data_IF_662744955527
#
_entry.id   IF_662744955527
#
_cell.length_a   1.000
_cell.length_b   1.000
_cell.length_c   1.000
_cell.angle_alpha   90.00
_cell.angle_beta   90.00
_cell.angle_gamma   90.00
#
_symmetry.space_group_name_H-M   'P 1'
#
loop_
_entity.id
_entity.type
_entity.pdbx_description
1 polymer ?
#
# COMPACT_ATOMS: atom_id res chain seq x y z
N UNK A 1 -3.29 -7.02 -9.60
CA UNK A 1 -2.92 -7.71 -8.47
C UNK A 1 -4.08 -8.76 -7.89
N UNK A 2 -3.69 -9.44 -6.72
CA UNK A 2 -4.75 -9.75 -5.80
C UNK A 2 -4.00 -9.42 -4.67
N UNK A 3 -5.45 -9.00 -3.41
CA UNK A 3 -4.65 -8.37 -2.03
C UNK A 3 -3.26 -9.11 -1.20
N UNK A 4 -3.32 -10.35 -1.43
CA UNK A 4 -2.31 -10.90 -1.05
C UNK A 4 -1.06 -10.67 -1.99
N UNK A 5 -0.79 -11.01 -2.98
CA UNK A 5 0.30 -10.34 -4.00
C UNK A 5 0.44 -8.89 -3.45
N UNK A 6 -0.28 -8.32 -3.33
CA UNK A 6 -0.77 -6.51 -3.10
C UNK A 6 0.00 -6.38 -1.49
N UNK A 7 -0.33 -6.73 -0.66
CA UNK A 7 0.31 -6.58 0.66
C UNK A 7 1.96 -7.08 0.77
N UNK A 8 2.26 -8.32 0.01
CA UNK A 8 3.43 -9.08 0.18
C UNK A 8 4.50 -8.52 -0.83
N UNK A 9 4.09 -8.22 -1.78
CA UNK A 9 5.10 -7.28 -2.04
C UNK A 9 5.47 -5.71 -1.77
N UNK A 10 4.19 -5.18 -1.06
CA UNK A 10 4.55 -4.14 -0.46
C UNK A 10 5.61 -4.14 0.88
N UNK A 11 5.05 -4.86 1.90
CA UNK A 11 6.14 -5.43 2.52
C UNK A 11 7.67 -5.81 1.88
N UNK A 12 7.66 -6.53 0.70
CA UNK A 12 9.00 -7.10 0.61
C UNK A 12 9.53 -5.57 -0.18
N UNK A 13 8.88 -4.65 -0.84
CA UNK A 13 9.55 -3.93 -1.51
C UNK A 13 9.67 -2.38 -0.28
N UNK A 14 9.20 -2.34 0.40
CA UNK A 14 10.07 -1.59 1.94
C UNK A 14 10.87 -2.31 2.73
N UNK A 15 10.82 -3.70 2.67
CA UNK A 15 12.18 -4.49 3.06
C UNK A 15 13.78 -4.22 2.47
N UNK A 16 13.45 -4.30 1.22
CA UNK A 16 14.80 -4.28 0.33
C UNK A 16 14.74 -2.38 -0.36
N UNK A 17 13.92 -1.76 0.21
CA UNK A 17 14.18 -0.36 -0.11
C UNK A 17 14.01 -0.28 -1.47
N UNK A 18 13.19 -0.74 -2.38
CA UNK A 18 12.85 -0.50 -3.66
C UNK A 18 11.94 0.48 -3.87
N UNK A 19 12.47 1.88 -3.56
CA UNK A 19 11.16 2.62 -4.13
C UNK A 19 10.19 3.02 -4.96
N UNK A 20 10.49 2.27 -6.05
CA UNK A 20 10.13 2.04 -7.32
C UNK A 20 8.75 0.85 -7.35
N UNK A 21 9.36 -0.12 -6.93
CA UNK A 21 8.11 -1.57 -6.71
C UNK A 21 7.21 -0.86 -5.42
N UNK A 22 7.49 0.32 -4.21
CA UNK A 22 7.21 0.56 -3.31
C UNK A 22 5.94 1.27 -3.84
N UNK A 23 6.17 2.41 -4.21
CA UNK A 23 5.26 3.18 -5.12
C UNK A 23 4.48 2.58 -5.89
N UNK A 24 4.72 2.08 -7.11
CA UNK A 24 3.88 1.23 -7.37
C UNK A 24 2.99 0.41 -7.51
N UNK A 25 3.31 -0.49 -5.92
CA UNK A 25 2.41 -1.09 -5.65
C UNK A 25 1.39 -0.48 -4.41
N UNK A 26 1.89 0.73 -3.67
CA UNK A 26 0.91 1.73 -3.28
C UNK A 26 0.27 2.64 -4.04
N UNK A 27 0.63 2.67 -5.00
CA UNK A 27 -0.88 3.31 -5.96
C UNK A 27 -1.71 2.12 -6.49
N UNK A 28 -1.30 0.98 -6.87
CA UNK A 28 -2.27 -0.37 -7.11
C UNK A 28 -3.30 -0.29 -6.05
N UNK A 29 -2.59 -0.25 -4.61
CA UNK A 29 -3.03 -0.56 -3.77
C UNK A 29 -4.41 0.71 -3.45
N UNK A 30 -3.49 2.16 -3.71
CA UNK A 30 -4.66 3.06 -3.47
C UNK A 30 -6.14 3.00 -3.93
N UNK A 31 -5.54 2.64 -5.71
CA UNK A 31 -6.49 2.98 -6.28
C UNK A 31 -8.26 1.74 -6.32
N UNK A 32 -7.66 0.24 -5.58
CA UNK A 32 -8.09 -0.75 -5.46
C UNK A 32 -8.41 -0.95 -3.70
N UNK A 33 -8.38 0.36 -3.01
CA UNK A 33 -8.69 0.62 -1.67
C UNK A 33 -9.57 -0.25 -1.13
N UNK A 34 -10.60 0.02 -1.66
CA UNK A 34 -11.78 -0.71 -0.63
C UNK A 34 -11.65 -2.49 -0.76
N UNK A 35 -11.58 -3.00 -1.70
CA UNK A 35 -10.94 -4.28 -1.79
C UNK A 35 -9.93 -4.59 -0.47
N UNK A 36 -8.56 -3.52 -1.06
CA UNK A 36 -7.39 -4.22 -0.12
C UNK A 36 -7.61 -4.13 0.94
N UNK A 37 -8.71 -2.81 1.87
CA UNK A 37 -8.23 -2.35 3.26
C UNK A 37 -9.47 -3.25 3.97
N UNK A 38 -10.01 -3.93 3.24
CA UNK A 38 -11.21 -4.77 3.99
C UNK A 38 -10.68 -5.99 3.67
N UNK A 39 -9.48 -6.44 3.42
CA UNK A 39 -8.60 -8.15 3.20
C UNK A 39 -8.17 -8.15 4.54
N UNK A 40 -8.68 -9.38 4.93
CA UNK A 40 -7.09 -10.46 5.97
C UNK A 40 -5.86 -9.98 5.98
N UNK A 41 -5.49 -9.67 4.38
CA UNK A 41 -4.04 -9.38 4.35
C UNK A 41 -3.70 -8.38 4.53
N UNK A 42 -4.45 -7.54 4.55
CA UNK A 42 -4.06 -5.91 4.81
C UNK A 42 -4.29 -5.67 6.16
N UNK A 43 -5.07 -6.39 6.99
CA UNK A 43 -5.54 -6.49 8.42
C UNK A 43 -3.88 -6.93 9.24
N UNK A 44 -3.36 -8.40 8.69
CA UNK A 44 -2.61 -8.51 8.82
C UNK A 44 -1.13 -8.03 8.32
N UNK A 45 -0.85 -7.16 7.47
CA UNK A 45 0.32 -6.77 6.86
C UNK A 45 -0.10 -4.99 8.11
N UNK A 46 -1.08 -4.84 8.53
CA UNK A 46 -1.69 -3.32 9.78
C UNK A 46 -0.43 -4.21 11.02
N UNK A 47 -0.80 -4.97 11.46
CA UNK A 47 -0.13 -6.01 12.77
C UNK A 47 1.34 -6.33 12.89
N UNK A 48 1.99 -6.07 11.43
CA UNK A 48 3.39 -7.00 11.75
C UNK A 48 4.19 -5.64 10.75
N UNK A 49 3.37 -4.57 10.33
CA UNK A 49 3.88 -2.83 9.91
C UNK A 49 3.16 -2.23 9.90
N UNK A 50 2.94 -1.78 10.77
CA UNK A 50 1.48 -0.64 10.74
C UNK A 50 2.40 0.60 10.13
N UNK A 51 3.46 0.99 10.43
CA UNK A 51 4.36 2.24 9.79
C UNK A 51 3.95 1.84 8.56
N UNK A 52 4.50 1.11 7.96
CA UNK A 52 4.34 0.92 6.53
C UNK A 52 3.01 1.36 5.54
N UNK A 53 1.97 0.53 6.62
CA UNK A 53 0.39 0.40 6.41
C UNK A 53 0.00 2.47 6.49
N UNK A 54 0.42 2.57 7.48
CA UNK A 54 0.23 3.96 7.83
C UNK A 54 0.54 5.30 6.57
N UNK A 55 2.27 5.06 6.22
CA UNK A 55 2.21 5.84 5.29
C UNK A 55 1.72 5.87 3.81
N UNK A 56 1.49 4.26 3.67
CA UNK A 56 0.57 4.20 2.56
C UNK A 56 -0.64 4.64 2.63
N UNK A 57 -1.50 4.71 3.51
CA UNK A 57 -2.70 5.20 3.59
C UNK A 57 -2.63 7.04 3.60
N UNK A 58 -1.57 7.81 4.06
CA UNK A 58 -1.58 8.87 4.20
C UNK A 58 -0.89 9.33 2.84
N UNK A 59 0.04 8.39 2.07
CA UNK A 59 0.32 8.97 0.46
C UNK A 59 -1.24 9.63 -0.71
N UNK A 60 -2.59 9.59 -0.30
CA UNK A 60 -3.60 10.11 -0.93
C UNK A 60 -3.90 11.65 -0.19
N UNK A 61 -3.12 12.20 0.38
CA UNK A 61 -3.07 13.32 1.18
C UNK A 61 -2.06 14.30 -0.59
N UNK A 62 -1.17 14.04 -0.88
CA UNK A 62 -0.07 14.49 -2.03
C UNK A 62 -0.60 14.31 -3.01
N UNK A 63 -1.43 13.14 -3.63
CA UNK A 63 -2.15 13.18 -5.29
C UNK A 63 -3.24 14.36 -5.17
N UNK A 64 -3.52 14.72 -4.09
CA UNK A 64 -5.41 15.63 -4.78
C UNK A 64 -4.70 17.00 -4.88
N UNK A 65 -3.62 17.23 -5.68
CA UNK A 65 -3.21 18.78 -6.14
C UNK A 65 -3.18 18.19 -7.62
N UNK A 66 -3.56 17.46 -8.59
CA UNK A 66 -3.03 17.25 -9.65
C UNK A 66 -4.30 17.31 -10.42
N UNK A 67 -5.75 17.73 -9.96
CA UNK A 67 -6.90 18.12 -10.63
C UNK A 67 -7.82 19.27 -10.33
N UNK A 68 -6.67 20.51 -10.70
CA UNK A 68 -7.70 21.64 -11.02
C UNK A 68 -7.33 21.90 -12.36
#
# INVERSE_FOLDING_TARGET
>A
MSTSTACELLLLADTHNDTELKRSVQDFILEHKREVFDSDEWEKLRETNSQLVMETMYLRRRLGSFYF
#
